data_IF_369844205961
#
_entry.id   IF_369844205961
#
_cell.length_a   1.000
_cell.length_b   1.000
_cell.length_c   1.000
_cell.angle_alpha   90.00
_cell.angle_beta   90.00
_cell.angle_gamma   90.00
#
_symmetry.space_group_name_H-M   'P 1'
#
loop_
_entity.id
_entity.type
_entity.pdbx_description
1 polymer ?
#
# COMPACT_ATOMS: atom_id res chain seq x y z
N UNK A 1 -14.27 14.85 0.17
CA UNK A 1 -14.01 13.06 0.45
C UNK A 1 -13.27 13.00 1.34
N UNK A 2 -13.00 12.29 2.02
CA UNK A 2 -11.55 12.14 3.21
C UNK A 2 -10.82 11.23 2.81
N UNK A 3 -10.13 11.25 2.41
CA UNK A 3 -9.13 10.37 1.93
C UNK A 3 -8.38 9.03 2.87
N UNK A 4 -8.12 7.89 2.65
CA UNK A 4 -7.85 7.13 3.74
C UNK A 4 -6.40 7.18 3.27
N UNK A 5 -5.27 7.45 3.99
CA UNK A 5 -3.87 7.08 3.82
C UNK A 5 -3.35 6.06 4.71
N UNK A 6 -2.29 4.88 4.36
CA UNK A 6 -1.86 3.74 4.33
C UNK A 6 -0.39 3.92 4.58
N UNK A 7 0.49 3.70 5.49
CA UNK A 7 1.62 3.58 6.14
C UNK A 7 1.95 2.23 5.75
N UNK A 8 3.45 2.80 5.40
CA UNK A 8 4.21 1.20 4.97
C UNK A 8 5.92 1.54 5.90
N UNK A 9 6.07 1.02 7.13
CA UNK A 9 6.95 1.62 7.86
C UNK A 9 7.79 0.23 8.06
N UNK A 10 9.43 0.29 7.91
CA UNK A 10 10.26 -0.35 8.39
C UNK A 10 10.74 -0.30 9.77
N UNK A 11 10.64 -1.81 10.61
CA UNK A 11 10.36 -1.91 11.98
C UNK A 11 11.32 -3.06 12.37
N UNK A 12 12.48 -3.15 12.38
CA UNK A 12 13.21 -4.25 12.76
C UNK A 12 13.73 -5.35 12.06
N UNK A 13 13.41 -4.91 10.56
CA UNK A 13 13.92 -5.95 10.02
C UNK A 13 12.87 -6.16 8.95
N UNK A 14 11.60 -6.08 9.69
CA UNK A 14 9.98 -5.98 9.25
C UNK A 14 9.56 -4.90 8.57
N UNK A 15 8.05 -5.57 7.63
CA UNK A 15 7.09 -4.66 7.37
C UNK A 15 5.94 -4.40 7.91
N UNK A 16 5.33 -3.00 8.65
CA UNK A 16 4.21 -2.95 9.12
C UNK A 16 3.43 -2.48 8.13
N UNK A 17 2.14 -2.79 7.81
CA UNK A 17 1.19 -1.49 7.36
C UNK A 17 0.36 -1.05 8.22
N UNK A 18 -0.10 -0.18 8.13
CA UNK A 18 -0.89 0.82 9.28
C UNK A 18 -1.87 1.53 8.31
N UNK A 19 -3.19 1.72 8.91
CA UNK A 19 -4.24 2.72 8.11
C UNK A 19 -4.02 4.06 9.26
N UNK A 20 -3.92 5.05 8.30
CA UNK A 20 -4.18 6.26 9.81
C UNK A 20 -5.23 6.57 10.54
N UNK A 21 -4.88 6.89 11.62
CA UNK A 21 -5.58 6.83 12.88
C UNK A 21 -6.45 5.04 13.24
N UNK A 22 -5.83 4.15 12.86
CA UNK A 22 -5.95 2.83 12.90
C UNK A 22 -5.07 2.86 14.60
N UNK A 23 -5.46 2.41 15.65
CA UNK A 23 -4.68 1.86 16.70
C UNK A 23 -3.74 1.03 16.80
N UNK A 24 -4.17 -0.48 15.67
CA UNK A 24 -3.70 -1.68 15.27
C UNK A 24 -2.85 -1.32 13.77
N UNK A 25 -1.84 -2.03 13.86
CA UNK A 25 -1.12 -2.54 12.14
C UNK A 25 -2.63 -3.58 12.03
N UNK A 26 -2.56 -3.29 10.44
CA UNK A 26 -3.20 -4.56 9.52
C UNK A 26 -2.75 -5.29 9.32
N UNK A 27 -1.49 -5.04 8.98
CA UNK A 27 -0.45 -6.48 9.01
C UNK A 27 1.41 -6.43 9.42
N UNK A 28 2.26 -6.98 9.38
CA UNK A 28 3.46 -7.38 9.59
C UNK A 28 4.06 -8.27 8.80
N UNK A 29 4.59 -8.01 8.01
CA UNK A 29 5.54 -8.58 6.78
C UNK A 29 6.57 -8.71 6.99
N UNK A 30 7.46 -9.83 6.33
CA UNK A 30 8.96 -9.99 6.48
C UNK A 30 9.52 -9.33 5.39
N UNK A 31 8.91 -8.93 4.27
CA UNK A 31 9.43 -8.13 3.46
C UNK A 31 8.73 -6.80 3.06
N UNK A 32 9.73 -5.79 2.36
CA UNK A 32 9.35 -4.25 1.61
C UNK A 32 7.73 -4.93 0.77
N UNK A 33 8.23 -5.91 -0.27
CA UNK A 33 7.57 -6.24 -1.17
C UNK A 33 5.96 -6.53 -0.96
N UNK A 34 5.57 -7.33 -0.23
CA UNK A 34 4.45 -7.79 0.68
C UNK A 34 3.61 -6.43 1.32
N UNK A 35 4.56 -5.63 2.15
CA UNK A 35 4.04 -4.55 2.71
C UNK A 35 3.49 -3.53 1.63
N UNK A 36 3.94 -3.52 0.67
CA UNK A 36 3.96 -2.37 -0.53
C UNK A 36 2.22 -3.00 -1.05
N UNK A 37 2.37 -4.37 -1.43
CA UNK A 37 1.48 -4.92 -2.44
C UNK A 37 -0.02 -5.36 -1.66
N UNK A 38 0.33 -5.05 -0.44
CA UNK A 38 -1.58 -5.21 0.89
C UNK A 38 -1.50 -3.98 0.70
N UNK A 39 -0.57 -3.20 1.34
CA UNK A 39 -1.40 -1.33 1.22
C UNK A 39 -1.98 -0.80 0.31
N UNK A 40 -1.12 -1.53 -1.31
CA UNK A 40 -1.96 -1.22 -2.75
C UNK A 40 -3.03 -1.42 -2.76
N UNK A 41 -3.41 -3.19 -2.37
CA UNK A 41 -5.46 -3.78 -2.22
C UNK A 41 -5.75 -3.15 -1.74
N UNK A 42 -5.19 -2.50 -0.41
CA UNK A 42 -5.98 -1.89 0.36
C UNK A 42 -7.02 -0.32 0.13
N UNK A 43 -5.42 0.16 -0.53
CA UNK A 43 -5.75 1.42 -1.52
C UNK A 43 -6.66 1.26 -2.10
N UNK A 44 -6.89 0.12 -3.15
CA UNK A 44 -7.85 0.08 -4.16
C UNK A 44 -8.98 0.17 -3.87
N UNK A 45 -9.48 -0.63 -2.58
CA UNK A 45 -10.75 -0.82 -1.80
C UNK A 45 -11.22 0.37 -1.63
N UNK A 46 -10.99 1.69 -1.19
CA UNK A 46 -11.04 2.44 -0.09
C UNK A 46 -10.73 3.84 -1.34
N UNK A 47 -10.90 3.98 -2.54
CA UNK A 47 -10.25 5.48 -3.12
C UNK A 47 -11.40 6.42 -2.68
N UNK A 48 -10.51 7.94 -2.35
CA UNK A 48 -9.36 7.92 -2.74
C UNK A 48 -8.40 7.39 -1.14
N UNK A 49 -7.12 6.90 -1.81
CA UNK A 49 -6.10 6.37 -0.79
C UNK A 49 -5.21 7.20 -1.00
N UNK A 50 -3.99 7.58 0.16
CA UNK A 50 -2.92 7.59 -0.34
C UNK A 50 -1.81 5.75 0.76
N UNK A 51 -0.73 6.10 -0.11
CA UNK A 51 0.16 5.04 0.81
C UNK A 51 1.33 5.99 0.91
N UNK A 52 2.08 5.90 1.71
CA UNK A 52 3.42 6.54 2.16
C UNK A 52 4.57 5.22 2.78
N UNK A 53 5.50 5.15 2.25
CA UNK A 53 6.00 4.53 2.52
C UNK A 53 7.26 4.88 3.78
N UNK A 54 7.72 4.38 4.79
CA UNK A 54 8.56 5.15 5.67
C UNK A 54 9.73 4.09 5.90
N UNK A 55 11.07 4.68 5.94
CA UNK A 55 12.28 3.98 6.50
C UNK A 55 11.99 4.11 8.04
N UNK A 56 12.79 3.40 8.55
CA UNK A 56 12.71 2.68 9.94
C UNK A 56 13.30 4.64 10.36
N UNK A 57 13.93 5.09 10.03
CA UNK A 57 14.78 6.85 10.54
C UNK A 57 12.94 7.87 10.50
N UNK A 58 11.93 7.35 10.01
CA UNK A 58 11.15 7.87 9.44
C UNK A 58 11.13 8.77 8.43
N UNK A 59 11.76 9.08 8.23
CA UNK A 59 11.96 9.47 6.43
C UNK A 59 11.23 9.17 5.63
N UNK A 60 10.65 10.04 4.74
CA UNK A 60 9.84 9.95 3.67
C UNK A 60 10.68 8.34 2.80
N UNK A 61 10.69 7.69 2.25
CA UNK A 61 11.50 6.89 0.39
C UNK A 61 10.33 7.87 -0.26
N UNK A 62 8.91 6.94 -0.21
CA UNK A 62 8.08 7.12 -1.72
C UNK A 62 6.53 7.06 -0.76
N UNK A 63 5.87 8.10 -1.73
CA UNK A 63 4.26 8.21 -1.79
C UNK A 63 3.96 7.90 -2.94
N UNK A 64 2.55 7.14 -3.46
CA UNK A 64 1.75 6.67 -4.11
C UNK A 64 -0.10 7.38 -3.73
N UNK A 65 -0.79 8.20 -4.39
CA UNK A 65 -1.67 8.74 -4.36
C UNK A 65 -2.58 7.60 -5.27
N UNK A 66 -3.77 7.60 -4.74
CA UNK A 66 -4.85 6.71 -5.46
C UNK A 66 -6.03 8.01 -5.54
N UNK A 67 -6.35 8.28 -6.53
CA UNK A 67 -7.26 9.66 -6.37
C UNK A 67 -8.41 8.79 -7.27
N UNK A 68 -8.81 7.79 -8.31
CA UNK A 68 -9.77 7.30 -8.83
C UNK A 68 -9.37 6.21 -9.30
N UNK A 69 -10.35 5.05 -9.14
CA UNK A 69 -10.46 3.77 -8.79
C UNK A 69 -11.28 3.68 -10.39
N UNK A 70 -11.24 4.15 -11.02
CA UNK A 70 -11.49 4.23 -12.74
C UNK A 70 -10.92 3.27 -13.82
N UNK A 71 -9.69 3.14 -13.18
CA UNK A 71 -8.85 2.96 -14.43
C UNK A 71 -7.59 1.97 -13.88
N UNK A 72 -7.90 0.71 -14.54
CA UNK A 72 -6.72 0.07 -15.44
C UNK A 72 -6.32 -1.13 -14.09
N UNK A 73 -7.44 -2.16 -14.35
CA UNK A 73 -7.28 -3.66 -14.58
C UNK A 73 -7.65 -3.74 -16.22
N UNK A 74 -7.27 -3.23 -16.32
CA UNK A 74 -6.56 -3.54 -18.26
C UNK A 74 -5.51 -4.35 -18.67
N UNK A 75 -5.27 -5.65 -18.93
CA UNK A 75 -4.03 -6.38 -19.35
C UNK A 75 -2.70 -6.63 -18.05
N UNK A 76 -3.27 -7.61 -17.38
CA UNK A 76 -2.37 -8.75 -17.08
C UNK A 76 -3.19 -10.03 -17.21
N UNK A 77 -3.47 -11.25 -18.37
CA UNK A 77 -3.56 -11.70 -18.18
C UNK A 77 -4.31 -13.00 -19.74
N UNK A 78 -4.06 -12.93 -20.70
CA UNK A 78 -4.55 -13.91 -21.87
C UNK A 78 -2.88 -14.87 -21.81
N UNK A 79 -2.86 -15.64 -21.16
CA UNK A 79 -1.93 -16.66 -22.00
C UNK A 79 -2.92 -17.51 -22.42
N UNK A 80 -2.80 -17.52 -24.14
CA UNK A 80 -3.36 -18.32 -24.85
C UNK A 80 -2.23 -18.83 -25.91
N UNK A 81 -1.56 -19.92 -25.55
CA UNK A 81 -1.00 -20.46 -26.63
C UNK A 81 -2.17 -21.56 -27.52
N UNK A 82 -1.26 -21.40 -28.64
CA UNK A 82 -1.10 -22.44 -29.57
C UNK A 82 -0.43 -21.97 -30.51
#
# INVERSE_FOLDING_TARGET
MKRTTYFVRSYGGKWKVKREGADREYCVCDTKYEGIRIARKLAHEVAPAQIIIENDDGTFQQEWTHKDCSVLFEKRGQQRGK
#
